data_IF_180746220936
#
_entry.id   IF_180746220936
#
_cell.length_a   1.000
_cell.length_b   1.000
_cell.length_c   1.000
_cell.angle_alpha   90.00
_cell.angle_beta   90.00
_cell.angle_gamma   90.00
#
_symmetry.space_group_name_H-M   'P 1'
#
loop_
_entity.id
_entity.type
_entity.pdbx_description
1 polymer ?
#
# COMPACT_ATOMS: atom_id res chain seq x y z
N UNK A 1 26.70 -1.21 -20.16
CA UNK A 1 25.39 -1.58 -19.61
C UNK A 1 25.21 -1.45 -17.98
N UNK A 2 24.06 -0.93 -17.61
CA UNK A 2 24.04 -0.74 -16.14
C UNK A 2 23.08 -2.37 -15.47
N UNK A 3 24.21 -2.50 -14.65
CA UNK A 3 23.57 -3.42 -13.57
C UNK A 3 23.27 -2.97 -12.04
N UNK A 4 21.81 -2.60 -11.75
CA UNK A 4 21.43 -2.22 -10.42
C UNK A 4 21.75 -3.48 -9.57
N UNK A 5 22.18 -3.26 -7.88
CA UNK A 5 21.97 -4.22 -7.65
C UNK A 5 20.63 -4.45 -6.48
N UNK A 6 20.04 -5.25 -5.80
CA UNK A 6 19.06 -4.97 -5.27
C UNK A 6 18.72 -3.65 -4.53
N UNK A 7 19.83 -3.44 -3.33
CA UNK A 7 19.99 -2.44 -2.69
C UNK A 7 20.27 -1.10 -3.30
N UNK A 8 20.45 -1.03 -4.23
CA UNK A 8 20.08 0.48 -5.22
C UNK A 8 18.56 0.29 -5.80
N UNK A 9 18.26 -0.86 -6.15
CA UNK A 9 17.22 -0.91 -6.90
C UNK A 9 15.87 -0.71 -5.67
N UNK A 10 16.01 -1.11 -4.46
CA UNK A 10 14.88 -0.76 -3.32
C UNK A 10 14.12 0.42 -3.75
N UNK A 11 15.11 1.85 -3.41
CA UNK A 11 14.48 3.32 -3.26
C UNK A 11 13.73 3.19 -4.83
N UNK A 12 13.99 3.15 -5.79
CA UNK A 12 13.18 2.66 -7.27
C UNK A 12 12.09 1.74 -6.84
N UNK A 13 12.17 1.31 -6.65
CA UNK A 13 10.76 0.56 -6.20
C UNK A 13 9.85 1.01 -5.46
N UNK A 14 10.10 1.80 -4.44
CA UNK A 14 9.46 2.41 -3.13
C UNK A 14 8.87 3.72 -4.52
N UNK A 15 9.73 4.54 -4.90
CA UNK A 15 8.83 5.70 -5.54
C UNK A 15 8.43 4.91 -6.62
N UNK A 16 8.30 4.32 -7.65
CA UNK A 16 7.76 3.66 -8.59
C UNK A 16 5.86 3.25 -7.96
N UNK A 17 6.11 2.52 -6.93
CA UNK A 17 4.65 2.55 -6.55
C UNK A 17 3.88 3.63 -5.71
N UNK A 18 4.76 4.43 -4.70
CA UNK A 18 4.21 5.62 -5.01
C UNK A 18 3.77 6.82 -5.78
N UNK A 19 4.46 7.00 -7.06
CA UNK A 19 3.92 7.33 -8.04
C UNK A 19 2.75 7.22 -8.76
N UNK A 20 2.09 5.78 -8.44
CA UNK A 20 1.61 5.00 -9.57
C UNK A 20 -0.06 5.17 -8.37
N UNK A 21 0.17 5.25 -6.92
CA UNK A 21 -0.91 5.25 -6.03
C UNK A 21 -1.15 6.78 -5.20
N UNK A 22 -0.24 7.71 -6.10
CA UNK A 22 -0.14 8.90 -5.15
C UNK A 22 -1.65 9.66 -5.60
N UNK A 23 -2.47 9.31 -6.43
CA UNK A 23 -3.70 9.98 -6.58
C UNK A 23 -5.35 8.90 -5.49
N UNK A 24 -4.50 7.63 -4.93
CA UNK A 24 -5.39 7.10 -4.39
C UNK A 24 -5.67 7.42 -3.04
N UNK A 25 -7.33 7.59 -2.63
CA UNK A 25 -7.41 8.03 -1.16
C UNK A 25 -7.30 7.10 -0.23
N UNK A 26 -7.02 5.50 -0.28
CA UNK A 26 -7.03 4.50 0.61
C UNK A 26 -5.70 4.04 0.31
N UNK A 27 -4.76 3.86 -0.54
CA UNK A 27 -3.58 3.31 -0.76
C UNK A 27 -2.46 4.79 0.07
N UNK A 28 -1.67 4.30 0.35
CA UNK A 28 -0.30 5.00 0.83
C UNK A 28 0.71 3.63 0.85
N UNK A 29 1.73 4.42 -0.04
CA UNK A 29 3.04 3.69 0.10
C UNK A 29 4.01 4.28 1.06
N UNK A 30 4.75 3.54 2.14
CA UNK A 30 5.87 4.13 2.97
C UNK A 30 7.21 4.48 2.32
N UNK A 31 7.47 5.93 2.87
CA UNK A 31 8.98 6.35 2.59
C UNK A 31 9.85 4.24 2.82
N UNK A 32 10.97 4.43 1.31
CA UNK A 32 11.79 3.06 1.89
C UNK A 32 12.93 3.62 3.26
N UNK A 33 12.74 2.42 3.74
CA UNK A 33 13.67 2.87 5.15
C UNK A 33 14.30 1.43 4.87
N UNK A 34 15.78 1.41 5.00
CA UNK A 34 16.57 0.46 4.70
C UNK A 34 16.38 -0.40 6.45
N UNK A 35 15.76 -0.27 7.53
CA UNK A 35 15.74 -0.75 8.76
C UNK A 35 13.70 -1.20 8.93
N UNK A 36 13.78 -2.90 8.50
CA UNK A 36 12.84 -2.82 8.24
C UNK A 36 11.64 -2.44 9.43
N UNK A 37 10.67 -1.80 8.80
CA UNK A 37 9.21 -1.56 10.02
C UNK A 37 9.12 -2.48 10.84
N UNK A 38 8.52 -2.59 12.17
CA UNK A 38 7.95 -3.38 13.15
C UNK A 38 6.41 -3.54 12.28
N UNK A 39 5.66 -4.12 12.05
CA UNK A 39 4.32 -4.31 11.57
C UNK A 39 3.49 -4.61 12.46
N UNK A 40 2.40 -4.19 12.71
CA UNK A 40 1.64 -5.08 13.61
C UNK A 40 0.42 -5.08 12.64
N UNK A 41 -0.18 -6.29 13.21
CA UNK A 41 -1.42 -7.10 12.22
C UNK A 41 -2.58 -5.81 12.54
N UNK A 42 -2.66 -5.17 13.54
CA UNK A 42 -4.10 -4.57 13.79
C UNK A 42 -4.21 -2.93 13.57
N UNK A 43 -2.80 -2.45 12.63
CA UNK A 43 -2.39 -1.00 12.73
C UNK A 43 -4.02 -0.10 11.92
N UNK A 44 -4.33 -0.93 11.37
CA UNK A 44 -5.01 -0.62 10.24
C UNK A 44 -6.71 -0.98 9.89
N UNK A 45 -6.84 -1.64 11.55
CA UNK A 45 -8.15 -2.34 11.87
C UNK A 45 -9.15 -1.16 12.04
N UNK A 46 -10.61 -0.96 11.48
CA UNK A 46 -11.51 -0.62 11.17
C UNK A 46 -11.80 0.48 10.33
N UNK A 47 -10.55 0.54 8.83
CA UNK A 47 -9.90 1.56 8.28
C UNK A 47 -10.34 0.62 6.62
N UNK A 48 -10.47 1.21 5.68
CA UNK A 48 -10.61 0.71 4.47
C UNK A 48 -9.11 1.05 3.66
N UNK A 49 -8.51 1.55 4.54
CA UNK A 49 -6.89 2.06 3.84
C UNK A 49 -6.21 0.68 3.82
N UNK A 50 -4.97 0.85 2.93
CA UNK A 50 -3.98 -0.24 2.30
C UNK A 50 -2.53 0.52 2.34
N UNK A 51 -1.91 0.13 3.28
CA UNK A 51 -0.51 0.45 3.43
C UNK A 51 0.66 -0.31 2.41
N UNK A 52 1.22 0.22 1.75
CA UNK A 52 2.68 -0.64 0.63
C UNK A 52 3.87 -0.64 1.57
N UNK A 53 4.99 -1.01 1.87
CA UNK A 53 6.00 -1.16 2.17
C UNK A 53 6.82 -2.02 1.47
N UNK A 54 8.30 -1.14 0.94
CA UNK A 54 8.74 -2.05 0.39
C UNK A 54 10.46 -2.15 0.83
N UNK A 55 10.62 -3.64 1.60
CA UNK A 55 11.53 -4.17 2.31
C UNK A 55 12.51 -4.63 1.70
N UNK A 56 14.03 -4.80 2.31
CA UNK A 56 14.74 -6.10 1.75
C UNK A 56 16.49 -5.80 1.69
N UNK A 57 16.80 -6.46 1.43
CA UNK A 57 18.45 -6.14 1.11
C UNK A 57 19.16 -6.41 -0.28
N UNK A 58 20.27 -6.70 -0.13
CA UNK A 58 21.28 -6.40 -1.52
C UNK A 58 20.84 -7.68 -2.67
N UNK A 59 19.67 -9.00 -1.65
CA UNK A 59 19.60 -10.23 -1.76
C UNK A 59 18.12 -10.48 -2.66
N UNK A 60 17.24 -10.13 -2.26
CA UNK A 60 15.60 -10.10 -1.84
C UNK A 60 15.23 -9.02 -1.77
N UNK A 61 13.78 -8.77 -2.18
CA UNK A 61 12.89 -7.30 -1.98
C UNK A 61 11.83 -8.27 -2.02
N UNK A 62 10.98 -7.77 -0.86
CA UNK A 62 9.71 -7.76 -0.37
C UNK A 62 8.51 -6.56 -0.30
N UNK A 63 7.63 -6.85 -1.38
CA UNK A 63 6.31 -5.69 -1.19
C UNK A 63 5.20 -6.54 -0.39
N UNK A 64 4.88 -5.78 1.24
CA UNK A 64 4.21 -6.37 1.88
C UNK A 64 2.90 -5.26 2.06
N UNK A 65 1.63 -5.56 1.91
CA UNK A 65 0.68 -4.65 2.06
C UNK A 65 -0.32 -5.55 3.09
N UNK A 66 -0.38 -3.48 4.02
CA UNK A 66 -1.37 -4.17 5.02
C UNK A 66 -2.69 -3.59 5.35
N UNK A 67 -3.25 -4.20 5.50
CA UNK A 67 -4.76 -3.66 5.67
C UNK A 67 -5.65 -5.02 6.57
N UNK A 68 -7.04 -3.71 6.87
CA UNK A 68 -7.96 -4.80 7.70
C UNK A 68 -8.60 -5.44 6.98
N UNK A 69 -8.82 -7.17 7.09
CA UNK A 69 -9.09 -8.09 6.60
C UNK A 69 -10.76 -7.84 6.08
N UNK A 70 -11.16 -7.68 7.40
CA UNK A 70 -13.21 -7.57 7.08
C UNK A 70 -13.39 -5.91 6.66
N UNK A 71 -12.55 -4.61 6.40
CA UNK A 71 -12.51 -3.82 5.73
C UNK A 71 -12.09 -3.73 4.73
N UNK A 72 -10.98 -3.19 4.10
CA UNK A 72 -10.55 -3.26 2.74
C UNK A 72 -10.68 -4.39 2.03
N UNK A 73 -10.45 -5.37 2.90
CA UNK A 73 -10.32 -6.83 2.29
C UNK A 73 -11.56 -7.60 2.03
N UNK A 74 -12.45 -6.85 2.60
CA UNK A 74 -14.37 -7.30 2.49
C UNK A 74 -14.94 -6.26 2.47
N UNK A 75 -15.88 -6.03 3.11
CA UNK A 75 -16.76 -5.22 3.10
C UNK A 75 -16.45 -3.61 2.06
N UNK A 76 -15.63 -3.22 3.27
CA UNK A 76 -14.96 -1.97 2.33
C UNK A 76 -14.86 -1.59 0.97
N UNK A 77 -14.09 -2.77 0.64
CA UNK A 77 -13.71 -2.36 -0.71
C UNK A 77 -15.23 -2.68 -1.57
N UNK A 78 -16.58 -3.41 -1.00
CA UNK A 78 -17.24 -3.61 -1.99
C UNK A 78 -18.18 -2.24 -1.82
N UNK A 79 -18.22 -1.45 -0.52
CA UNK A 79 -18.62 -0.13 -0.85
C UNK A 79 -18.20 0.84 -1.66
N UNK A 80 -16.74 0.64 -1.88
CA UNK A 80 -15.83 1.68 -2.00
C UNK A 80 -16.30 1.07 -3.98
N UNK A 81 -15.93 -0.13 -4.07
CA UNK A 81 -16.72 0.04 -5.78
C UNK A 81 -17.84 0.20 -5.90
N UNK A 82 -18.55 -0.40 -5.14
CA UNK A 82 -20.31 0.73 -5.35
C UNK A 82 -20.31 1.85 -5.43
N UNK A 83 -19.60 2.66 -5.08
CA UNK A 83 -19.56 4.42 -4.89
C UNK A 83 -19.01 4.30 -5.91
N UNK A 84 -17.52 3.82 -6.52
CA UNK A 84 -17.24 4.18 -8.11
C UNK A 84 -18.14 4.07 -9.15
N UNK A 85 -18.98 2.78 -9.19
CA UNK A 85 -19.89 2.17 -9.90
C UNK A 85 -21.17 3.23 -10.31
N UNK A 86 -21.71 3.61 -9.02
CA UNK A 86 -22.95 4.40 -8.75
C UNK A 86 -22.54 6.24 -9.70
N UNK A 87 -21.16 6.72 -9.40
CA UNK A 87 -21.48 7.76 -9.70
C UNK A 87 -20.44 8.40 -8.60
N UNK A 88 -20.47 8.25 -7.49
CA UNK A 88 -20.32 8.43 -6.02
C UNK A 88 -19.26 9.24 -5.25
N UNK A 89 -19.00 9.69 -4.47
CA UNK A 89 -17.34 9.91 -4.21
C UNK A 89 -16.67 8.23 -3.70
N UNK A 90 -15.61 8.26 -3.94
CA UNK A 90 -15.54 6.52 -3.44
C UNK A 90 -15.34 6.04 -2.03
N UNK A 91 -14.80 7.64 -1.11
CA UNK A 91 -15.36 7.61 0.58
C UNK A 91 -16.43 7.64 1.28
N UNK A 92 -17.64 7.75 0.06
CA UNK A 92 -19.01 7.34 0.77
C UNK A 92 -19.56 6.72 1.61
N UNK A 93 -19.33 6.95 3.29
CA UNK A 93 -19.93 5.80 3.99
C UNK A 93 -18.25 5.15 4.83
N UNK A 94 -17.57 5.30 4.31
CA UNK A 94 -16.02 4.70 4.57
C UNK A 94 -15.28 5.56 5.14
N UNK A 95 -14.26 5.05 5.95
CA UNK A 95 -13.26 5.95 6.89
C UNK A 95 -11.62 6.29 6.10
#
# INVERSE_FOLDING_TARGET
>A
IYTLSLHDALPIYELELRGYYADQHFVSVMPFDPTPPTIHANELVGTNRLRITVCGNAERISVTALFDNLGKGAAGAAVQNMNIALGLDETTGLE
#
